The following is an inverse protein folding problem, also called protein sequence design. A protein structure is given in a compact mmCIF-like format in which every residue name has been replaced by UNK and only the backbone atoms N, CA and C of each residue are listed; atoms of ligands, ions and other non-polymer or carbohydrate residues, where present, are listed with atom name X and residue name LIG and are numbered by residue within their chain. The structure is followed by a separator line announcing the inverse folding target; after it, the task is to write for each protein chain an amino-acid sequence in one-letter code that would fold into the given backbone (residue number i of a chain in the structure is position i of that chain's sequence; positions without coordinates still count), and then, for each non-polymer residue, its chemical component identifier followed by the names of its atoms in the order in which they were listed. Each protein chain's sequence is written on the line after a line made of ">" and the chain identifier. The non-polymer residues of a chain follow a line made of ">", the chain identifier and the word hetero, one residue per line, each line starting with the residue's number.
data_IF_481388697837
#
_entry.id   IF_481388697837
#
_cell.length_a   1.000
_cell.length_b   1.000
_cell.length_c   1.000
_cell.angle_alpha   90.00
_cell.angle_beta   90.00
_cell.angle_gamma   90.00
#
_symmetry.space_group_name_H-M   'P 1'
#
loop_
_entity.id
_entity.type
_entity.pdbx_description
1 polymer ?
#
# COMPACT_ATOMS: atom_id res chain seq x y z
N UNK A 1 11.99 17.05 61.88
CA UNK A 1 10.31 17.50 61.46
C UNK A 1 10.83 18.42 60.68
N UNK A 2 9.51 18.54 59.89
CA UNK A 2 9.21 18.99 58.81
C UNK A 2 7.76 19.29 58.05
N UNK A 3 7.15 20.25 58.39
CA UNK A 3 5.41 19.93 57.75
C UNK A 3 5.30 20.91 56.68
N UNK A 4 4.13 20.99 56.07
CA UNK A 4 3.48 22.03 55.28
C UNK A 4 3.20 21.93 54.04
N UNK A 5 2.03 21.95 53.49
CA UNK A 5 0.52 21.80 53.53
C UNK A 5 -0.37 20.96 52.40
N UNK A 6 -2.29 20.82 52.76
CA UNK A 6 -3.17 21.04 51.91
C UNK A 6 -3.20 21.84 51.27
N UNK A 7 -3.63 21.83 49.70
CA UNK A 7 -4.27 22.63 48.73
C UNK A 7 -5.56 21.82 48.19
N UNK A 8 -6.70 22.98 48.64
CA UNK A 8 -8.27 22.00 48.07
C UNK A 8 -8.29 22.30 46.27
N UNK A 9 -9.05 21.39 46.14
CA UNK A 9 -9.68 21.33 44.34
C UNK A 9 -10.32 22.50 44.44
N UNK A 10 -10.89 23.22 42.49
CA UNK A 10 -12.42 23.42 42.92
C UNK A 10 -12.52 22.59 41.36
N UNK A 11 -14.29 22.55 41.06
CA UNK A 11 -14.82 21.56 39.99
C UNK A 11 -15.40 22.56 39.28
N UNK A 12 -15.11 22.24 38.14
CA UNK A 12 -16.41 23.26 37.17
C UNK A 12 -16.90 21.99 36.06
N UNK A 13 -18.16 21.93 35.82
CA UNK A 13 -18.60 21.13 34.71
C UNK A 13 -18.68 22.31 33.77
N UNK A 14 -19.44 21.49 32.19
CA UNK A 14 -20.45 21.89 31.53
C UNK A 14 -20.42 21.47 30.54
N UNK A 15 -21.64 20.75 29.80
CA UNK A 15 -21.71 19.94 28.65
C UNK A 15 -21.82 20.74 27.38
N UNK A 16 -21.66 20.15 25.94
CA UNK A 16 -23.14 20.48 25.99
C UNK A 16 -23.85 19.07 25.15
N UNK A 17 -25.18 18.57 25.58
CA UNK A 17 -26.61 18.56 25.00
C UNK A 17 -26.79 18.94 24.05
N UNK A 18 -27.38 18.81 22.91
CA UNK A 18 -28.94 18.62 22.75
C UNK A 18 -28.99 18.02 20.77
N UNK A 19 -29.78 17.24 20.79
CA UNK A 19 -30.49 16.25 19.93
C UNK A 19 -31.48 17.29 19.47
N UNK A 20 -31.03 17.50 18.09
CA UNK A 20 -32.50 18.15 17.26
C UNK A 20 -32.40 17.80 16.23
N UNK A 21 -33.17 16.65 15.44
CA UNK A 21 -34.23 16.42 14.36
C UNK A 21 -34.65 17.06 13.31
N UNK A 22 -34.65 16.38 12.46
CA UNK A 22 -35.57 16.27 10.82
C UNK A 22 -35.33 17.65 9.89
N UNK A 23 -35.68 17.56 9.33
CA UNK A 23 -36.52 17.24 7.91
C UNK A 23 -35.89 17.58 6.55
N UNK A 24 -36.26 17.21 5.35
CA UNK A 24 -35.97 17.51 3.73
C UNK A 24 -37.49 17.77 3.37
N UNK A 25 -37.92 18.94 2.35
CA UNK A 25 -38.68 18.77 1.59
C UNK A 25 -37.50 18.94 0.12
N UNK A 26 -37.52 18.33 -0.67
CA UNK A 26 -38.70 18.23 -2.21
C UNK A 26 -38.34 19.82 -3.15
N UNK A 27 -37.64 19.56 -4.47
CA UNK A 27 -38.48 19.21 -5.70
C UNK A 27 -38.67 21.14 -6.07
N UNK A 28 -38.45 21.36 -7.35
CA UNK A 28 -39.19 21.47 -8.61
C UNK A 28 -37.72 21.26 -9.68
N UNK A 29 -37.90 20.97 -11.13
CA UNK A 29 -37.53 20.79 -11.93
C UNK A 29 -37.09 21.80 -12.93
N UNK A 30 -36.46 21.30 -13.92
CA UNK A 30 -36.64 21.94 -15.07
C UNK A 30 -35.76 21.05 -16.52
N UNK A 31 -37.12 21.01 -17.38
CA UNK A 31 -36.96 20.17 -18.19
C UNK A 31 -35.78 20.42 -19.67
N UNK A 32 -35.36 19.87 -20.33
CA UNK A 32 -34.73 19.78 -21.42
C UNK A 32 -34.53 20.60 -22.76
N UNK A 33 -33.80 20.57 -23.13
CA UNK A 33 -33.59 21.31 -24.46
C UNK A 33 -32.50 20.35 -25.18
N UNK A 34 -32.64 19.93 -26.54
CA UNK A 34 -32.07 18.69 -27.11
C UNK A 34 -30.97 19.83 -28.32
N UNK A 35 -29.43 19.41 -28.80
CA UNK A 35 -29.30 19.66 -30.58
C UNK A 35 -28.57 18.47 -30.34
N UNK A 36 -29.05 17.92 -32.36
CA UNK A 36 -28.16 17.07 -32.89
C UNK A 36 -27.13 18.01 -33.27
N UNK A 37 -25.99 17.58 -33.27
CA UNK A 37 -24.82 17.59 -34.43
C UNK A 37 -23.99 16.28 -34.84
N UNK A 38 -25.23 15.64 -35.69
CA UNK A 38 -24.32 14.25 -36.75
C UNK A 38 -23.02 15.04 -37.55
N UNK A 39 -21.97 14.89 -37.41
CA UNK A 39 -21.07 15.06 -38.31
C UNK A 39 -20.12 13.37 -38.81
N UNK A 40 -21.10 13.21 -39.29
CA UNK A 40 -20.12 11.76 -40.34
C UNK A 40 -18.84 12.44 -41.17
N UNK A 41 -18.18 11.90 -40.58
CA UNK A 41 -16.62 11.84 -42.45
C UNK A 41 -16.34 10.28 -41.83
N UNK A 42 -16.72 9.94 -42.98
CA UNK A 42 -16.00 8.84 -43.20
C UNK A 42 -14.47 8.72 -43.57
N UNK A 43 -13.78 7.72 -43.00
CA UNK A 43 -13.00 6.95 -43.83
C UNK A 43 -11.91 7.12 -45.03
N UNK A 44 -11.02 6.92 -44.90
CA UNK A 44 -9.69 5.82 -45.69
C UNK A 44 -9.01 5.48 -44.68
N UNK A 45 -9.32 4.20 -45.17
CA UNK A 45 -8.10 2.65 -45.45
C UNK A 45 -6.64 2.92 -45.49
N UNK A 46 -5.86 2.44 -44.59
CA UNK A 46 -4.64 2.79 -44.80
C UNK A 46 -3.41 1.42 -43.54
N UNK A 47 -4.12 0.08 -44.17
CA UNK A 47 -3.14 -1.02 -43.73
C UNK A 47 -1.47 -0.68 -44.08
N UNK A 48 -0.49 -0.70 -42.64
CA UNK A 48 0.30 -1.46 -43.16
C UNK A 48 1.46 -1.39 -41.76
N UNK A 49 1.79 -2.95 -41.17
CA UNK A 49 3.24 -3.53 -40.85
C UNK A 49 3.97 -2.31 -39.94
N UNK A 50 3.77 -2.24 -38.37
CA UNK A 50 4.70 -3.32 -38.02
C UNK A 50 4.73 -3.38 -36.33
N UNK A 51 4.97 -4.90 -36.30
CA UNK A 51 5.18 -5.12 -34.89
C UNK A 51 6.06 -4.27 -34.15
N UNK A 52 5.44 -3.07 -33.36
CA UNK A 52 5.79 -2.13 -32.68
C UNK A 52 5.80 -3.38 -31.27
N UNK A 53 6.31 -4.03 -30.89
CA UNK A 53 6.37 -4.67 -29.81
C UNK A 53 6.24 -3.62 -28.76
N UNK A 54 4.99 -3.94 -27.42
CA UNK A 54 4.58 -3.13 -27.24
C UNK A 54 5.81 -3.58 -26.07
N UNK A 55 6.88 -2.60 -26.18
CA UNK A 55 7.35 -1.58 -24.81
C UNK A 55 6.39 -0.73 -24.32
N UNK A 56 5.42 -1.71 -23.64
CA UNK A 56 4.70 -0.39 -22.40
C UNK A 56 5.97 0.10 -21.68
N UNK A 57 6.30 1.05 -21.67
CA UNK A 57 6.69 1.93 -20.81
C UNK A 57 5.81 1.56 -19.59
N UNK A 58 6.32 0.85 -19.22
CA UNK A 58 5.76 0.12 -17.45
C UNK A 58 6.56 1.46 -16.90
N UNK A 59 5.60 2.56 -16.42
CA UNK A 59 6.19 3.42 -15.47
C UNK A 59 6.40 2.82 -14.86
N UNK A 60 7.85 2.84 -13.59
CA UNK A 60 8.35 1.74 -13.20
C UNK A 60 7.25 1.79 -11.71
N UNK A 61 6.13 1.48 -11.60
CA UNK A 61 5.65 0.70 -10.42
C UNK A 61 6.63 -0.21 -10.17
N UNK A 62 7.42 -0.33 -8.85
CA UNK A 62 8.04 -1.44 -8.35
C UNK A 62 7.61 -2.19 -8.49
N UNK A 63 8.09 -3.27 -9.15
CA UNK A 63 7.19 -4.33 -9.44
C UNK A 63 7.28 -5.53 -7.95
N UNK A 64 6.34 -5.59 -7.16
CA UNK A 64 5.85 -6.16 -6.38
C UNK A 64 7.37 -7.85 -6.13
N UNK A 65 7.07 -8.29 -7.72
CA UNK A 65 8.24 -9.43 -8.22
C UNK A 65 9.54 -9.30 -7.79
N UNK A 66 10.31 -8.30 -8.44
CA UNK A 66 11.18 -7.79 -7.41
C UNK A 66 11.61 -7.75 -6.19
N UNK A 67 10.67 -6.89 -5.70
CA UNK A 67 10.71 -7.00 -3.66
C UNK A 67 11.00 -8.68 -3.24
N UNK A 68 9.40 -9.20 -3.70
CA UNK A 68 9.62 -10.76 -3.53
C UNK A 68 11.09 -11.22 -3.85
N UNK A 69 11.99 -11.37 -5.09
CA UNK A 69 13.23 -11.80 -5.37
C UNK A 69 14.32 -11.08 -3.98
N UNK A 70 14.21 -9.81 -4.40
CA UNK A 70 15.50 -9.06 -2.90
C UNK A 70 15.45 -9.84 -2.04
N UNK A 71 14.10 -9.62 -1.23
CA UNK A 71 13.28 -10.45 0.46
C UNK A 71 14.20 -11.25 0.33
N UNK A 72 13.73 -12.50 -0.80
CA UNK A 72 14.35 -14.02 -0.72
C UNK A 72 15.69 -13.90 -1.25
N UNK A 73 16.88 -13.12 -1.49
CA UNK A 73 17.69 -13.08 -1.51
C UNK A 73 18.81 -12.37 -0.27
N UNK A 74 18.07 -11.25 0.37
CA UNK A 74 18.61 -10.68 1.68
C UNK A 74 18.32 -12.32 2.77
N UNK A 75 17.43 -12.77 2.63
CA UNK A 75 17.20 -13.99 4.20
C UNK A 75 18.12 -15.10 3.47
N UNK A 76 18.58 -15.60 2.35
CA UNK A 76 19.36 -16.24 2.08
C UNK A 76 21.24 -15.85 2.31
N UNK A 77 20.86 -14.65 1.93
CA UNK A 77 21.97 -13.86 2.01
C UNK A 77 22.88 -14.01 3.81
N UNK A 78 21.90 -13.02 4.40
CA UNK A 78 22.31 -12.52 5.92
C UNK A 78 22.21 -14.13 6.49
N UNK A 79 21.51 -15.03 5.90
CA UNK A 79 21.42 -16.75 6.24
C UNK A 79 20.00 -16.68 7.71
N UNK A 80 19.37 -15.63 7.92
CA UNK A 80 18.67 -15.23 8.98
C UNK A 80 17.20 -15.71 9.00
N UNK A 81 16.42 -16.23 10.24
CA UNK A 81 15.46 -16.84 10.16
C UNK A 81 13.94 -15.58 9.99
N UNK A 82 14.39 -14.57 10.75
CA UNK A 82 13.50 -13.53 11.10
C UNK A 82 14.60 -12.34 10.56
N UNK A 83 13.75 -11.07 10.47
CA UNK A 83 14.75 -9.72 10.31
C UNK A 83 13.97 -8.78 10.93
N UNK A 84 14.34 -7.60 11.21
CA UNK A 84 13.46 -6.57 11.67
C UNK A 84 13.04 -5.45 10.09
N UNK A 85 11.96 -4.88 10.46
CA UNK A 85 11.52 -3.99 9.35
C UNK A 85 12.45 -3.29 9.29
N UNK A 86 13.07 -2.60 9.75
CA UNK A 86 14.24 -1.33 9.36
C UNK A 86 15.09 -2.21 8.75
N UNK A 87 15.88 -2.98 9.07
CA UNK A 87 16.77 -3.88 8.27
C UNK A 87 16.66 -4.34 7.16
N UNK A 88 15.33 -5.16 7.08
CA UNK A 88 14.37 -5.41 5.53
C UNK A 88 14.42 -4.17 4.72
N UNK A 89 13.67 -2.95 5.35
CA UNK A 89 14.04 -2.05 4.21
C UNK A 89 15.47 -1.23 3.94
N UNK A 90 16.21 -1.47 4.78
CA UNK A 90 17.52 -0.81 4.11
C UNK A 90 18.62 -1.55 3.45
N UNK A 91 18.36 -3.34 3.94
CA UNK A 91 19.17 -4.25 3.02
C UNK A 91 18.33 -3.98 1.59
N UNK A 92 16.96 -3.79 1.07
CA UNK A 92 16.20 -3.53 0.00
C UNK A 92 16.87 -1.94 -0.78
N UNK A 93 16.49 -1.35 -0.25
CA UNK A 93 17.73 0.23 -0.69
C UNK A 93 18.47 -0.12 -0.67
N UNK A 94 19.33 -0.72 -0.24
CA UNK A 94 21.04 -1.09 -0.40
C UNK A 94 21.11 -1.71 -1.76
N UNK A 95 20.41 -2.76 -2.12
CA UNK A 95 20.13 -4.36 -2.88
C UNK A 95 19.43 -3.47 -4.78
N UNK A 96 18.27 -2.65 -4.11
CA UNK A 96 17.26 -2.27 -5.53
C UNK A 96 17.59 -0.88 -5.69
N UNK A 97 18.54 -1.15 -7.16
CA UNK A 97 18.29 0.67 -7.72
C UNK A 97 17.29 1.44 -8.06
N UNK A 98 15.90 0.71 -7.93
CA UNK A 98 14.59 1.50 -8.76
C UNK A 98 14.48 1.89 -6.86
N UNK A 99 14.53 1.76 -6.31
CA UNK A 99 13.82 2.50 -4.87
C UNK A 99 14.37 3.02 -4.04
N UNK A 100 14.06 4.42 -3.97
CA UNK A 100 14.96 5.29 -3.00
C UNK A 100 13.86 5.84 -1.79
N UNK A 101 13.16 5.78 -1.94
CA UNK A 101 12.03 6.24 -0.93
C UNK A 101 11.71 4.98 0.36
N UNK A 102 12.01 5.18 1.42
CA UNK A 102 11.73 4.64 2.50
C UNK A 102 10.62 4.13 2.59
N UNK A 103 9.45 4.78 2.61
CA UNK A 103 7.70 4.39 2.46
C UNK A 103 7.39 3.55 1.50
N UNK A 104 7.82 4.00 0.34
CA UNK A 104 8.06 2.86 -0.92
C UNK A 104 8.03 1.71 -0.33
N UNK A 105 8.95 1.46 0.22
CA UNK A 105 9.88 -0.31 0.29
C UNK A 105 8.66 -0.62 1.21
N UNK A 106 8.47 0.19 2.90
CA UNK A 106 7.39 -0.29 3.64
C UNK A 106 6.09 -0.94 3.09
N UNK A 107 5.68 0.15 2.39
CA UNK A 107 4.18 -0.23 1.30
C UNK A 107 3.72 -1.34 0.54
N UNK A 108 5.36 -1.75 0.18
CA UNK A 108 5.64 -2.73 -0.76
C UNK A 108 5.97 -4.16 -0.17
N UNK A 109 6.56 -4.14 1.45
CA UNK A 109 6.91 -5.09 1.98
C UNK A 109 5.44 -5.27 2.72
N UNK A 110 3.90 -4.83 3.24
CA UNK A 110 2.96 -4.40 3.71
C UNK A 110 2.00 -5.39 2.46
N UNK A 111 2.39 -4.63 1.29
CA UNK A 111 1.61 -5.09 0.12
C UNK A 111 2.06 -6.69 0.15
N UNK A 112 3.28 -7.31 0.03
CA UNK A 112 3.47 -8.47 -0.43
C UNK A 112 3.09 -9.50 0.86
N UNK A 113 3.12 -8.97 1.77
CA UNK A 113 2.04 -9.97 2.96
C UNK A 113 1.05 -9.82 3.36
N UNK A 114 0.25 -8.82 2.22
CA UNK A 114 -1.35 -9.19 1.98
C UNK A 114 -1.39 -10.19 0.74
N UNK A 115 -0.60 -10.51 0.05
CA UNK A 115 -0.83 -11.45 -1.02
C UNK A 115 0.05 -12.30 -0.80
N UNK A 116 0.64 -12.60 -0.07
CA UNK A 116 1.31 -13.72 0.39
C UNK A 116 1.51 -14.16 1.73
N UNK A 117 0.22 -14.53 2.58
CA UNK A 117 0.40 -14.12 3.66
C UNK A 117 0.72 -15.66 4.57
N UNK A 118 0.30 -16.69 3.63
CA UNK A 118 1.37 -18.07 3.99
C UNK A 118 3.07 -17.91 3.72
N UNK A 119 3.36 -17.37 2.90
CA UNK A 119 5.35 -17.13 2.92
C UNK A 119 5.96 -16.47 3.42
N UNK A 120 5.12 -14.74 4.15
CA UNK A 120 5.68 -13.70 4.99
C UNK A 120 4.91 -13.53 6.36
N UNK A 121 5.82 -13.74 7.12
CA UNK A 121 5.50 -13.64 8.39
C UNK A 121 5.36 -12.69 9.10
N UNK A 122 4.17 -11.58 9.25
CA UNK A 122 4.74 -10.20 10.48
C UNK A 122 4.76 -10.63 11.98
N UNK A 123 5.78 -10.76 12.62
CA UNK A 123 6.03 -10.97 13.78
C UNK A 123 5.78 -9.55 14.61
N UNK A 124 5.60 -9.87 15.66
CA UNK A 124 6.03 -8.50 16.98
C UNK A 124 7.06 -8.93 18.32
N UNK A 125 7.85 -8.75 18.41
CA UNK A 125 8.87 -8.71 19.06
C UNK A 125 8.37 -8.32 20.11
N UNK A 126 8.92 -9.32 21.60
CA UNK A 126 8.67 -8.81 23.34
C UNK A 126 8.73 -7.51 23.33
N UNK A 127 9.82 -6.69 22.61
CA UNK A 127 10.58 -5.39 22.65
C UNK A 127 9.43 -4.49 22.03
N UNK A 128 8.56 -5.03 20.82
CA UNK A 128 7.70 -3.47 20.44
C UNK A 128 7.84 -3.42 18.77
N UNK A 129 9.43 -4.29 18.70
CA UNK A 129 9.52 -4.17 17.35
C UNK A 129 8.77 -4.96 16.08
N UNK A 130 8.43 -4.68 15.29
CA UNK A 130 8.00 -5.42 14.00
C UNK A 130 9.45 -6.57 13.20
N UNK A 131 9.13 -7.96 13.33
CA UNK A 131 9.88 -8.34 12.49
C UNK A 131 9.11 -9.28 11.14
N UNK A 132 9.82 -9.71 10.03
CA UNK A 132 9.54 -10.45 9.35
C UNK A 132 10.12 -11.50 9.29
N UNK A 133 9.56 -12.86 8.92
CA UNK A 133 10.03 -14.35 8.70
C UNK A 133 9.46 -14.79 7.41
N UNK A 134 10.03 -15.36 6.33
CA UNK A 134 9.71 -15.99 5.61
C UNK A 134 9.87 -17.16 5.52
N UNK A 135 8.72 -18.20 5.07
CA UNK A 135 8.66 -20.11 5.03
C UNK A 135 9.95 -20.04 3.88
N UNK A 136 11.38 -20.71 4.18
CA UNK A 136 12.30 -21.63 3.37
C UNK A 136 11.35 -22.41 2.31
N UNK A 137 10.25 -23.10 3.02
CA UNK A 137 10.33 -24.27 2.15
C UNK A 137 9.40 -23.85 0.76
N UNK A 138 8.87 -22.80 0.74
CA UNK A 138 7.90 -21.94 -0.45
C UNK A 138 9.24 -21.59 -1.30
N UNK A 139 8.79 -22.30 -2.65
CA UNK A 139 9.59 -21.80 -4.29
C UNK A 139 9.55 -20.40 -4.20
N UNK A 140 10.62 -19.71 -4.59
CA UNK A 140 10.56 -18.47 -4.67
C UNK A 140 9.24 -17.78 -6.11
N UNK A 141 9.56 -19.07 -7.20
CA UNK A 141 8.39 -19.26 -8.44
C UNK A 141 7.23 -19.37 -8.09
N UNK A 142 6.73 -20.17 -7.21
CA UNK A 142 5.39 -20.01 -6.49
C UNK A 142 5.22 -19.46 -5.74
N UNK A 143 5.70 -18.18 -5.21
CA UNK A 143 5.37 -17.14 -4.52
C UNK A 143 4.88 -15.71 -5.63
N UNK A 144 6.51 -15.46 -6.73
CA UNK A 144 6.38 -14.66 -7.80
C UNK A 144 4.44 -14.73 -8.54
N UNK A 145 4.24 -16.45 -8.74
CA UNK A 145 3.13 -16.61 -9.44
C UNK A 145 2.04 -15.98 -8.75
N UNK A 146 1.88 -15.89 -7.80
CA UNK A 146 0.69 -15.82 -6.96
C UNK A 146 0.66 -14.20 -7.04
N UNK A 147 2.10 -13.51 -7.01
CA UNK A 147 1.89 -11.86 -6.82
C UNK A 147 1.79 -11.36 -8.19
N UNK A 148 1.73 -12.53 -9.59
CA UNK A 148 1.57 -12.12 -10.73
C UNK A 148 -0.08 -11.98 -11.42
N UNK A 149 -0.81 -12.47 -10.49
CA UNK A 149 -2.01 -12.61 -10.90
C UNK A 149 -3.10 -11.28 -10.64
N UNK A 150 -2.34 -9.97 -10.32
CA UNK A 150 -2.92 -9.05 -9.79
C UNK A 150 -3.29 -8.04 -10.92
#
# INVERSE_FOLDING_TARGET
>A
MTQTPEQLTPKKSMLPSSYVKTRKPANVGRLCKAAKRVHDLSAMEGDNGALRLGVAEKKASVDVKNVVRVVYNIFKSVNCASINKEELVHEIMMSSLDINERSEVEEQIEQLHELVPNWISKNLTPSGDVTFSIDPMEDLESVVARTACI
#
